data_IF_269401094188
#
_entry.id   IF_269401094188
#
_cell.length_a   1.000
_cell.length_b   1.000
_cell.length_c   1.000
_cell.angle_alpha   90.00
_cell.angle_beta   90.00
_cell.angle_gamma   90.00
#
_symmetry.space_group_name_H-M   'P 1'
#
loop_
_entity.id
_entity.type
_entity.pdbx_description
1 polymer ?
#
# COMPACT_ATOMS: atom_id res chain seq x y z
N UNK A 1 -4.88 11.68 18.84
CA UNK A 1 -3.43 11.52 19.20
C UNK A 1 -2.94 11.35 17.29
N UNK A 2 -2.29 12.33 16.73
CA UNK A 2 -2.09 12.04 15.43
C UNK A 2 -0.52 11.88 15.60
N UNK A 3 -0.05 11.35 14.22
CA UNK A 3 1.65 11.53 14.56
C UNK A 3 2.23 13.05 14.10
N UNK A 4 0.98 13.84 13.72
CA UNK A 4 1.17 15.63 13.28
C UNK A 4 1.33 16.44 14.55
N UNK A 5 2.38 17.60 14.64
CA UNK A 5 2.46 18.06 15.44
C UNK A 5 2.34 19.23 14.56
N UNK A 6 2.43 20.73 15.23
CA UNK A 6 2.38 21.49 14.82
C UNK A 6 4.11 21.78 14.27
N UNK A 7 5.16 21.67 15.65
CA UNK A 7 6.21 21.54 15.14
C UNK A 7 6.85 20.74 13.88
N UNK A 8 6.30 19.70 13.55
CA UNK A 8 6.16 18.82 12.49
C UNK A 8 5.69 19.46 11.01
N UNK A 9 4.70 20.46 11.26
CA UNK A 9 4.48 20.99 10.13
C UNK A 9 5.10 22.65 9.39
N UNK A 10 5.74 23.18 10.93
CA UNK A 10 6.76 24.43 10.76
C UNK A 10 7.92 23.36 10.10
N UNK A 11 8.68 22.59 10.42
CA UNK A 11 9.80 22.11 9.78
C UNK A 11 9.78 21.33 8.26
N UNK A 12 8.57 21.07 8.05
CA UNK A 12 8.03 20.50 7.20
C UNK A 12 7.88 22.13 5.87
N UNK A 13 7.87 23.33 6.22
CA UNK A 13 7.21 24.48 5.32
C UNK A 13 9.07 25.29 5.90
N UNK A 14 9.97 25.06 6.81
CA UNK A 14 10.64 25.68 6.74
C UNK A 14 12.16 24.88 5.57
N UNK A 15 11.71 23.69 4.82
CA UNK A 15 12.91 22.61 4.76
C UNK A 15 12.32 22.54 3.02
N UNK A 16 10.82 23.78 3.00
CA UNK A 16 10.85 23.66 1.77
C UNK A 16 9.86 22.10 1.15
N UNK A 17 9.45 20.92 1.68
CA UNK A 17 8.54 20.14 1.83
C UNK A 17 7.06 20.24 1.07
N UNK A 18 7.28 19.78 0.32
CA UNK A 18 5.43 20.49 -0.48
C UNK A 18 4.47 19.50 0.25
N UNK A 19 4.72 18.53 0.85
CA UNK A 19 4.04 17.12 1.25
C UNK A 19 4.05 16.34 2.65
N UNK A 20 3.33 15.98 3.64
CA UNK A 20 3.58 15.21 4.52
C UNK A 20 2.69 13.98 4.59
N UNK A 21 3.04 12.46 5.02
CA UNK A 21 2.12 11.35 5.33
C UNK A 21 2.04 11.57 6.29
N UNK A 22 0.77 11.08 7.55
CA UNK A 22 0.41 10.58 8.76
C UNK A 22 0.10 9.27 8.47
N UNK A 23 -0.11 8.29 9.86
CA UNK A 23 -0.85 6.95 9.97
C UNK A 23 -2.52 7.65 10.33
N UNK A 24 -3.27 7.66 10.86
CA UNK A 24 -4.41 7.69 11.13
C UNK A 24 -4.35 7.79 13.05
N UNK A 25 -3.32 6.54 13.16
CA UNK A 25 -2.82 6.86 14.54
C UNK A 25 -3.81 5.90 15.80
N UNK A 26 -3.88 6.02 17.04
CA UNK A 26 -5.07 5.59 17.91
C UNK A 26 -4.58 4.24 18.12
N UNK A 27 -6.09 3.64 18.42
CA UNK A 27 -6.21 2.32 18.73
C UNK A 27 -7.19 1.52 18.51
N UNK A 28 -7.46 0.77 18.04
CA UNK A 28 -8.37 -0.22 17.54
C UNK A 28 -9.87 -0.63 18.61
N UNK A 29 -9.27 -1.45 19.46
CA UNK A 29 -9.97 -1.57 20.99
C UNK A 29 -10.51 -0.06 21.81
N UNK A 30 -10.23 1.23 20.87
CA UNK A 30 -10.38 2.13 21.32
C UNK A 30 -11.03 3.17 20.24
N UNK A 31 -11.62 2.44 19.58
CA UNK A 31 -11.87 3.11 18.15
C UNK A 31 -12.57 4.82 18.54
N UNK A 32 -13.44 4.91 18.54
CA UNK A 32 -14.66 5.59 18.58
C UNK A 32 -13.69 7.13 19.96
N UNK A 33 -12.89 6.87 20.55
CA UNK A 33 -11.72 7.76 21.26
C UNK A 33 -10.88 8.24 20.17
N UNK A 34 -10.10 7.07 19.59
CA UNK A 34 -9.13 7.35 18.98
C UNK A 34 -10.04 8.26 17.27
N UNK A 35 -10.63 7.85 17.21
CA UNK A 35 -11.21 8.85 15.87
C UNK A 35 -11.68 10.38 16.60
N UNK A 36 -11.85 10.43 17.73
CA UNK A 36 -12.77 11.82 18.31
C UNK A 36 -11.45 12.54 18.52
N UNK A 37 -10.33 11.92 19.14
CA UNK A 37 -9.00 13.01 19.43
C UNK A 37 -8.73 12.75 18.03
N UNK A 38 -8.59 11.94 16.86
CA UNK A 38 -8.09 12.47 15.51
C UNK A 38 -8.88 13.54 14.91
N UNK A 39 -10.10 13.77 15.12
CA UNK A 39 -10.79 14.77 14.19
C UNK A 39 -10.31 16.27 15.31
N UNK A 40 -10.22 16.19 16.55
CA UNK A 40 -9.40 17.34 17.79
C UNK A 40 -8.28 17.78 16.73
N UNK A 41 -7.39 16.97 16.70
CA UNK A 41 -6.45 17.20 15.93
C UNK A 41 -6.22 17.58 14.66
N UNK A 42 -7.13 17.22 13.86
CA UNK A 42 -6.80 17.81 12.29
C UNK A 42 -8.01 19.51 12.46
N UNK A 43 -8.78 19.42 13.42
CA UNK A 43 -9.55 21.76 13.55
C UNK A 43 -8.04 21.90 13.96
N UNK A 44 -7.21 21.57 14.53
CA UNK A 44 -5.77 22.44 14.82
C UNK A 44 -5.00 22.17 13.96
N UNK A 45 -4.82 21.40 13.14
CA UNK A 45 -3.80 21.55 12.51
C UNK A 45 -3.41 21.72 10.84
N UNK A 46 -5.08 21.68 10.21
CA UNK A 46 -5.85 21.95 9.14
C UNK A 46 -5.10 23.27 8.52
N UNK A 47 -5.83 24.52 9.59
CA UNK A 47 -5.21 25.37 9.06
C UNK A 47 -3.67 25.97 8.91
N UNK A 48 -2.80 24.84 9.91
CA UNK A 48 -1.65 25.34 9.23
C UNK A 48 -0.75 24.70 7.85
N UNK A 49 -1.54 23.51 7.65
CA UNK A 49 -1.39 22.97 6.60
C UNK A 49 -1.70 24.08 4.94
N UNK A 50 -3.04 24.45 4.92
CA UNK A 50 -3.19 25.24 4.48
C UNK A 50 -2.68 26.48 3.74
N UNK A 51 -1.93 26.93 5.44
CA UNK A 51 -1.45 28.46 5.42
C UNK A 51 0.20 28.01 4.69
N UNK A 52 0.38 26.65 5.05
CA UNK A 52 2.01 26.78 4.53
C UNK A 52 2.04 25.81 3.05
N UNK A 53 0.93 25.39 2.62
CA UNK A 53 0.38 24.53 1.33
C UNK A 53 1.06 23.36 1.32
N UNK A 54 1.37 22.95 2.15
CA UNK A 54 1.56 21.58 2.52
C UNK A 54 0.71 20.79 2.13
N UNK A 55 0.53 19.94 1.12
CA UNK A 55 -0.55 18.51 1.37
C UNK A 55 -0.18 17.52 2.36
N UNK A 56 -1.00 16.56 2.82
CA UNK A 56 -1.12 15.72 3.47
C UNK A 56 -1.85 14.44 3.39
N UNK A 57 -0.99 13.05 3.09
CA UNK A 57 -1.46 11.91 2.83
C UNK A 57 -2.06 10.93 3.91
N UNK A 58 -2.80 10.65 4.38
CA UNK A 58 -3.11 10.07 5.27
C UNK A 58 -3.35 7.95 4.92
N UNK A 59 -2.57 7.28 6.39
CA UNK A 59 -2.32 5.66 5.86
C UNK A 59 -3.62 5.27 6.67
N UNK A 60 -4.02 4.48 6.46
CA UNK A 60 -4.68 3.19 7.27
C UNK A 60 -3.55 2.14 7.55
N UNK A 61 -3.36 2.20 8.47
CA UNK A 61 -1.82 1.57 9.13
C UNK A 61 -2.71 0.32 10.45
N UNK A 62 -1.48 -0.97 9.92
CA UNK A 62 -1.78 -1.97 10.70
C UNK A 62 -2.10 -1.29 12.29
N UNK A 63 -2.78 -1.52 13.17
CA UNK A 63 -3.20 -1.23 14.61
C UNK A 63 -3.65 0.46 15.05
N UNK A 64 -3.79 0.81 13.84
CA UNK A 64 -4.27 1.96 14.08
C UNK A 64 -6.16 2.24 14.35
N UNK A 65 -6.78 2.78 14.57
CA UNK A 65 -8.48 3.24 14.71
C UNK A 65 -8.92 2.47 13.84
N UNK A 66 -7.86 2.84 12.81
CA UNK A 66 -8.69 2.76 11.21
C UNK A 66 -7.89 1.58 10.45
N UNK A 67 -7.91 0.68 10.34
CA UNK A 67 -7.03 -0.11 9.76
C UNK A 67 -7.45 -0.96 8.42
N UNK A 68 -9.36 -0.58 7.59
CA UNK A 68 -9.97 -1.01 6.96
C UNK A 68 -10.02 -0.18 5.36
N UNK A 69 -11.44 -0.08 4.67
CA UNK A 69 -11.19 0.39 3.38
C UNK A 69 -12.15 1.89 4.15
N UNK A 70 -12.89 1.90 4.99
CA UNK A 70 -13.20 3.36 5.43
C UNK A 70 -12.67 4.52 5.85
N UNK A 71 -11.16 4.27 5.66
CA UNK A 71 -9.97 4.94 5.97
C UNK A 71 -10.47 6.02 4.49
N UNK A 72 -10.44 4.94 3.28
CA UNK A 72 -10.49 6.24 2.52
C UNK A 72 -11.74 7.60 2.33
N UNK A 73 -13.05 6.68 3.24
CA UNK A 73 -14.14 7.67 3.54
C UNK A 73 -13.42 9.34 4.61
N UNK A 74 -13.02 8.63 5.56
CA UNK A 74 -12.54 9.65 6.42
C UNK A 74 -11.66 10.91 5.56
N UNK A 75 -10.66 10.76 4.79
CA UNK A 75 -10.09 11.25 3.84
C UNK A 75 -11.06 12.27 3.37
N UNK A 76 -11.78 11.28 2.94
CA UNK A 76 -13.00 12.48 2.00
C UNK A 76 -13.72 13.02 2.98
N UNK A 77 -14.65 12.81 3.90
CA UNK A 77 -15.28 13.37 4.69
C UNK A 77 -14.53 14.91 5.75
N UNK A 78 -12.95 14.95 5.67
CA UNK A 78 -12.23 16.09 5.88
C UNK A 78 -12.15 16.88 4.51
N UNK A 79 -12.77 16.45 3.29
CA UNK A 79 -13.11 17.48 2.68
C UNK A 79 -12.45 18.89 2.33
N UNK A 80 -10.99 18.63 2.69
CA UNK A 80 -10.32 19.13 2.07
C UNK A 80 -9.02 19.18 0.48
N UNK A 81 -9.16 19.88 -0.13
CA UNK A 81 -8.00 19.58 -1.68
C UNK A 81 -7.13 18.54 -1.28
N UNK A 82 -6.25 18.99 -0.72
CA UNK A 82 -4.88 18.98 -0.20
C UNK A 82 -4.44 18.06 1.11
N UNK A 83 -6.05 17.30 0.88
CA UNK A 83 -5.74 15.97 1.80
C UNK A 83 -6.23 14.56 1.03
N UNK A 84 -5.30 14.01 1.14
CA UNK A 84 -5.35 12.54 0.31
C UNK A 84 -5.00 11.57 1.21
N UNK A 85 -4.94 10.44 -0.13
CA UNK A 85 -4.75 9.02 1.00
C UNK A 85 -3.55 8.17 0.14
N UNK A 86 -2.94 7.79 1.11
CA UNK A 86 -1.81 6.75 0.92
C UNK A 86 -1.96 5.34 0.71
N UNK A 87 -2.11 4.69 -0.04
CA UNK A 87 -2.02 3.18 -0.07
C UNK A 87 -0.59 2.44 0.09
N UNK A 88 -0.17 1.52 1.35
CA UNK A 88 0.31 0.86 1.41
C UNK A 88 0.57 -0.42 0.92
N UNK A 89 1.40 -1.16 0.06
CA UNK A 89 1.11 -2.22 -0.52
C UNK A 89 1.41 -3.24 0.49
N UNK A 90 1.96 -3.56 1.25
CA UNK A 90 2.60 -4.44 2.73
C UNK A 90 1.15 -4.79 3.37
N UNK A 91 0.22 -2.80 3.43
CA UNK A 91 -0.63 -3.46 4.34
C UNK A 91 -1.98 -4.04 3.89
N UNK A 92 -2.09 -4.10 2.56
CA UNK A 92 -3.14 -5.21 1.80
C UNK A 92 -4.11 -5.65 2.75
N UNK A 93 -3.24 -6.86 3.23
CA UNK A 93 -3.71 -8.25 3.65
C UNK A 93 -4.45 -7.81 5.48
N UNK A 94 -4.12 -7.05 5.84
CA UNK A 94 -4.90 -6.08 6.87
C UNK A 94 -6.00 -4.76 6.37
N UNK A 95 -5.79 -4.18 5.22
CA UNK A 95 -6.54 -3.47 4.46
C UNK A 95 -8.37 -4.59 4.09
N UNK A 96 -7.84 -5.87 3.80
CA UNK A 96 -8.59 -6.45 3.28
C UNK A 96 -9.67 -7.15 4.42
N UNK A 97 -9.31 -6.98 5.92
CA UNK A 97 -10.19 -7.14 6.67
C UNK A 97 -10.73 -8.85 6.97
N UNK A 98 -11.44 -8.98 7.51
CA UNK A 98 -12.09 -10.25 7.35
C UNK A 98 -11.85 -11.35 5.85
N UNK A 99 -11.83 -10.79 4.81
CA UNK A 99 -12.00 -11.17 3.37
C UNK A 99 -10.58 -12.35 3.42
N UNK A 100 -10.26 -13.54 2.81
CA UNK A 100 -9.31 -14.66 2.62
C UNK A 100 -8.35 -13.93 1.46
N UNK A 101 -8.52 -13.03 1.08
CA UNK A 101 -7.34 -12.98 -0.23
C UNK A 101 -8.08 -11.01 -0.35
N UNK A 102 -6.80 -10.42 -0.95
CA UNK A 102 -6.81 -9.12 -0.78
C UNK A 102 -7.07 -8.35 -2.07
N UNK A 103 -8.14 -7.82 -2.40
CA UNK A 103 -8.04 -7.50 -3.59
C UNK A 103 -7.54 -6.07 -3.97
N UNK A 104 -6.36 -6.08 -4.05
CA UNK A 104 -5.99 -5.07 -4.17
C UNK A 104 -6.33 -3.60 -5.31
N UNK A 105 -6.86 -3.97 -6.59
CA UNK A 105 -6.90 -3.20 -7.23
C UNK A 105 -8.20 -2.83 -6.92
N UNK A 106 -9.46 -3.24 -6.13
CA UNK A 106 -10.15 -2.69 -6.15
C UNK A 106 -10.42 -1.66 -4.79
N UNK A 107 -9.54 -1.84 -3.86
CA UNK A 107 -9.09 -0.82 -2.66
C UNK A 107 -8.21 0.36 -3.30
N UNK A 108 -7.37 0.15 -4.20
CA UNK A 108 -7.05 0.93 -4.96
C UNK A 108 -8.03 2.08 -6.28
N UNK A 109 -8.69 1.28 -6.80
CA UNK A 109 -9.90 2.58 -7.71
C UNK A 109 -11.16 2.58 -6.77
N UNK A 110 -11.44 2.30 -5.19
CA UNK A 110 -12.11 3.12 -4.54
C UNK A 110 -11.27 4.08 -3.82
N UNK A 111 -10.23 3.81 -3.71
CA UNK A 111 -9.69 5.67 -3.42
C UNK A 111 -9.44 6.56 -4.67
N UNK A 112 -9.33 6.60 -5.62
CA UNK A 112 -9.79 7.16 -6.60
C UNK A 112 -8.78 8.18 -7.25
N UNK A 113 -9.34 9.34 -7.39
CA UNK A 113 -8.65 10.46 -7.41
C UNK A 113 -8.43 10.82 -5.74
N UNK A 114 -8.43 10.30 -4.81
CA UNK A 114 -7.51 10.84 -3.32
C UNK A 114 -6.45 10.04 -3.25
N UNK A 115 -6.06 8.87 -3.92
CA UNK A 115 -4.99 8.25 -4.36
C UNK A 115 -3.59 8.87 -4.70
N UNK A 116 -2.94 9.87 -3.79
CA UNK A 116 -1.62 10.31 -4.16
C UNK A 116 -0.87 9.73 -3.36
N UNK A 117 -0.01 9.06 -3.05
CA UNK A 117 0.74 8.32 -2.46
C UNK A 117 0.76 6.96 -2.66
N UNK A 118 1.63 6.15 -3.03
CA UNK A 118 2.09 4.79 -2.59
C UNK A 118 3.24 4.31 -1.89
N UNK A 119 2.97 3.32 -1.28
CA UNK A 119 4.43 2.52 -0.45
C UNK A 119 4.44 1.20 -0.75
N UNK A 120 5.78 1.14 -1.04
CA UNK A 120 6.37 0.02 -2.10
C UNK A 120 7.40 -0.87 -1.22
N UNK A 121 7.14 -1.92 -0.56
CA UNK A 121 7.60 -3.09 -0.19
C UNK A 121 6.33 -4.35 -0.08
N UNK A 122 7.30 -5.17 0.02
CA UNK A 122 6.26 -6.47 -0.22
C UNK A 122 5.89 -6.74 1.45
N UNK A 123 4.99 -7.95 1.62
CA UNK A 123 4.76 -8.63 2.91
C UNK A 123 4.41 -9.84 2.59
N UNK A 124 4.16 -10.54 3.53
CA UNK A 124 3.37 -11.85 3.28
C UNK A 124 1.61 -12.15 3.71
N UNK A 125 1.09 -12.66 3.26
CA UNK A 125 -0.26 -12.43 4.17
C UNK A 125 -0.17 -13.48 5.19
N UNK A 126 -0.54 -12.15 6.29
CA UNK A 126 -0.44 -12.80 7.88
C UNK A 126 -2.04 -14.27 8.07
N UNK A 127 -3.02 -14.24 7.16
CA UNK A 127 -3.86 -15.12 7.09
C UNK A 127 -3.43 -15.81 6.59
N UNK A 128 -2.59 -16.33 5.88
CA UNK A 128 -2.35 -17.39 4.90
C UNK A 128 -2.01 -18.79 6.15
N UNK A 129 -1.45 -19.86 5.84
CA UNK A 129 -1.63 -21.01 6.25
C UNK A 129 -2.77 -21.59 7.25
N UNK A 130 -4.12 -20.94 6.55
CA UNK A 130 -4.97 -20.74 7.61
C UNK A 130 -5.13 -20.08 9.00
N UNK A 131 -4.29 -18.79 8.50
CA UNK A 131 -3.56 -18.10 10.24
C UNK A 131 -2.98 -18.59 10.92
N UNK A 132 -2.04 -19.91 10.56
CA UNK A 132 -1.00 -20.39 11.04
C UNK A 132 0.40 -19.95 10.37
N UNK A 133 0.60 -19.07 9.76
CA UNK A 133 1.75 -18.54 9.18
C UNK A 133 2.21 -17.70 10.15
N UNK A 134 1.75 -16.54 11.27
CA UNK A 134 2.54 -16.61 12.54
C UNK A 134 1.78 -16.98 13.52
N UNK A 135 3.16 -17.77 14.25
CA UNK A 135 2.49 -17.99 15.61
C UNK A 135 2.70 -18.08 16.51
N UNK A 136 1.76 -16.99 17.58
CA UNK A 136 2.47 -15.83 18.44
C UNK A 136 1.81 -16.88 19.67
N UNK A 137 3.04 -16.37 20.70
CA UNK A 137 2.50 -17.06 21.96
C UNK A 137 3.18 -15.78 22.72
N UNK A 138 1.79 -15.53 23.88
CA UNK A 138 1.05 -16.24 24.13
C UNK A 138 -0.34 -16.09 22.98
N UNK A 139 -1.26 -17.06 22.75
CA UNK A 139 -2.11 -16.99 22.33
C UNK A 139 -2.95 -15.79 22.16
N UNK A 140 -3.72 -15.13 21.23
CA UNK A 140 -4.76 -14.17 21.08
C UNK A 140 -3.96 -13.10 21.57
N UNK A 141 -2.77 -12.60 21.55
CA UNK A 141 -1.96 -11.54 21.14
C UNK A 141 -2.49 -10.60 20.51
N UNK A 142 -2.60 -9.35 20.79
CA UNK A 142 -3.43 -8.31 20.05
C UNK A 142 -2.23 -7.52 18.75
N UNK A 143 -0.99 -8.25 18.64
CA UNK A 143 -0.27 -7.55 17.59
C UNK A 143 -0.04 -7.48 16.86
N UNK A 144 -0.13 -6.72 15.95
CA UNK A 144 -0.03 -6.91 14.08
C UNK A 144 0.85 -6.85 13.49
N UNK A 145 0.91 -8.13 12.18
CA UNK A 145 1.84 -8.55 11.82
C UNK A 145 2.44 -7.04 10.72
N UNK A 146 3.37 -6.86 11.20
CA UNK A 146 3.62 -5.38 10.71
C UNK A 146 5.19 -4.96 9.65
N UNK A 147 5.15 -5.83 8.28
CA UNK A 147 5.90 -6.22 8.16
C UNK A 147 6.35 -5.69 6.72
N UNK A 148 7.94 -5.18 6.20
CA UNK A 148 8.46 -4.56 4.80
C UNK A 148 9.31 -5.31 4.21
N UNK A 149 8.91 -6.12 3.62
CA UNK A 149 10.21 -6.63 2.60
C UNK A 149 10.87 -6.42 0.86
N UNK A 150 11.77 -6.79 0.82
CA UNK A 150 11.83 -6.44 -1.01
C UNK A 150 10.85 -6.90 -1.51
N UNK A 151 10.47 -6.52 -2.56
CA UNK A 151 9.62 -6.76 -4.06
C UNK A 151 10.38 -7.93 -4.07
N UNK A 152 9.24 -9.29 -3.92
CA UNK A 152 9.48 -10.65 -4.46
C UNK A 152 9.95 -11.84 -3.31
N UNK A 153 9.79 -10.96 -2.69
CA UNK A 153 9.80 -11.59 -0.85
C UNK A 153 8.88 -12.21 -0.26
N UNK A 154 7.88 -11.61 -0.61
CA UNK A 154 6.66 -11.76 0.04
C UNK A 154 5.61 -11.79 -1.20
N UNK A 155 4.27 -11.84 -0.56
CA UNK A 155 2.82 -12.19 -1.59
C UNK A 155 1.75 -11.22 -1.91
N UNK A 156 2.72 -9.74 -2.33
CA UNK A 156 1.83 -8.48 -3.49
C UNK A 156 1.91 -9.08 -4.52
N UNK A 157 0.82 -9.03 -4.88
CA UNK A 157 0.40 -9.15 -6.44
C UNK A 157 0.72 -7.79 -7.63
N UNK A 158 2.04 -7.70 -7.34
CA UNK A 158 2.65 -6.87 -7.75
C UNK A 158 1.91 -6.46 -9.35
N UNK A 159 2.04 -7.83 -9.88
CA UNK A 159 1.30 -6.99 -11.53
C UNK A 159 -0.13 -6.52 -11.64
N UNK A 160 -0.78 -7.08 -10.45
CA UNK A 160 -2.37 -5.94 -9.96
C UNK A 160 -2.29 -5.09 -9.42
N UNK A 161 -1.25 -4.52 -8.81
CA UNK A 161 -1.06 -3.37 -7.88
C UNK A 161 -0.45 -2.29 -9.06
N UNK A 162 0.25 -2.61 -9.81
CA UNK A 162 1.20 -1.61 -11.08
C UNK A 162 0.20 -1.82 -11.81
N UNK A 163 -0.72 -2.67 -12.47
CA UNK A 163 -1.78 -2.94 -13.22
C UNK A 163 -2.28 -2.13 -12.97
N UNK A 164 -3.41 -2.15 -11.70
CA UNK A 164 -4.27 -0.83 -11.21
C UNK A 164 -3.46 0.93 -11.39
N UNK A 165 -2.35 0.78 -10.41
CA UNK A 165 -1.65 2.12 -10.90
C UNK A 165 -1.93 2.89 -12.69
N UNK A 166 -1.69 1.97 -13.61
CA UNK A 166 -1.93 2.34 -15.00
C UNK A 166 -2.91 2.86 -15.21
N UNK A 167 -3.87 1.82 -14.79
CA UNK A 167 -5.57 2.23 -15.24
C UNK A 167 -5.86 3.67 -14.67
N UNK A 168 -5.58 3.97 -13.56
CA UNK A 168 -5.80 5.03 -12.69
C UNK A 168 -5.11 6.16 -13.06
N UNK A 169 -4.19 6.07 -14.47
CA UNK A 169 -3.13 6.77 -14.31
C UNK A 169 -2.38 7.93 -13.38
N UNK A 170 -2.10 7.20 -12.40
CA UNK A 170 -1.80 7.34 -11.22
C UNK A 170 -0.52 8.52 -11.40
N UNK A 171 -0.41 9.83 -11.00
CA UNK A 171 0.90 10.22 -11.23
C UNK A 171 1.48 10.98 -9.74
N UNK A 172 0.84 10.65 -8.65
CA UNK A 172 1.69 10.53 -7.86
C UNK A 172 2.92 9.93 -7.01
N UNK A 173 3.06 10.16 -5.41
CA UNK A 173 4.28 9.81 -4.95
C UNK A 173 4.46 8.39 -5.21
N UNK A 174 5.21 7.58 -5.36
CA UNK A 174 5.52 6.34 -4.97
C UNK A 174 7.24 6.03 -3.82
N UNK A 175 6.99 5.56 -2.71
CA UNK A 175 8.10 5.48 -1.91
C UNK A 175 8.36 3.42 -1.97
N UNK A 176 9.98 3.20 -1.69
CA UNK A 176 10.48 2.02 -1.91
C UNK A 176 10.41 2.52 0.17
N UNK A 177 9.69 1.18 0.28
CA UNK A 177 9.29 1.60 2.48
C UNK A 177 10.01 0.00 3.04
N UNK A 178 10.90 -0.51 2.73
CA UNK A 178 11.33 -1.89 3.62
C UNK A 178 12.06 -1.04 4.32
N UNK A 179 11.90 -2.20 5.46
CA UNK A 179 12.56 -2.46 6.73
C UNK A 179 13.08 -3.43 7.20
N UNK A 180 13.22 -4.90 6.40
CA UNK A 180 13.39 -5.94 7.20
C UNK A 180 15.09 -6.11 6.95
N UNK A 181 15.93 -5.43 6.42
CA UNK A 181 17.39 -5.65 5.77
C UNK A 181 18.06 -4.70 6.36
N UNK A 182 18.35 -4.29 8.00
CA UNK A 182 19.10 -2.92 8.18
C UNK A 182 20.19 -3.05 8.14
N UNK A 183 21.20 -4.74 8.30
CA UNK A 183 22.55 -5.10 7.90
C UNK A 183 22.61 -4.97 6.28
N UNK A 184 22.01 -5.17 4.92
CA UNK A 184 22.00 -4.14 3.74
C UNK A 184 21.64 -3.77 2.64
N UNK A 185 20.99 -2.75 4.09
CA UNK A 185 19.95 -1.68 3.82
C UNK A 185 20.06 -0.99 2.72
N UNK A 186 21.24 -0.24 1.56
CA UNK A 186 21.78 0.04 0.67
C UNK A 186 21.68 -0.54 -0.27
N UNK A 187 21.75 -1.93 -0.12
CA UNK A 187 21.48 -3.24 -1.63
C UNK A 187 20.26 -3.37 -1.38
N UNK A 188 19.67 -3.42 -0.67
CA UNK A 188 17.97 -3.20 -1.08
C UNK A 188 17.54 -1.99 -1.47
N UNK A 189 17.65 -1.20 -0.91
CA UNK A 189 17.60 0.29 -1.87
C UNK A 189 17.55 -0.04 -2.67
N UNK A 190 19.15 -0.47 -3.73
CA UNK A 190 18.98 -0.11 -4.87
C UNK A 190 18.78 -1.15 -5.16
N UNK A 191 18.13 -2.66 -4.76
CA UNK A 191 17.22 -3.37 -5.53
C UNK A 191 16.23 -2.59 -5.69
N UNK A 192 15.46 -2.20 -4.65
CA UNK A 192 14.29 -1.78 -5.23
C UNK A 192 13.76 -0.25 -6.16
N UNK A 193 14.77 0.11 -6.21
CA UNK A 193 15.15 1.18 -7.31
C UNK A 193 15.10 0.67 -9.02
N UNK A 194 15.55 -0.95 -9.17
CA UNK A 194 15.87 -1.24 -10.40
C UNK A 194 14.41 -1.51 -10.96
N UNK A 195 14.29 -1.58 -12.19
CA UNK A 195 13.38 -1.38 -12.98
C UNK A 195 12.76 -3.17 -12.75
N UNK A 196 11.44 -3.00 -11.99
CA UNK A 196 11.14 -4.35 -11.72
C UNK A 196 10.84 -5.58 -13.33
N UNK A 197 11.56 -6.69 -13.67
CA UNK A 197 11.38 -7.68 -14.78
C UNK A 197 10.03 -7.88 -14.79
N UNK A 198 9.44 -7.76 -15.55
CA UNK A 198 8.19 -8.17 -15.83
C UNK A 198 8.18 -9.57 -15.81
N UNK A 199 7.26 -10.26 -15.27
CA UNK A 199 7.25 -11.78 -14.92
C UNK A 199 8.27 -12.73 -14.30
N UNK A 200 8.43 -12.36 -12.90
CA UNK A 200 9.31 -12.75 -11.59
C UNK A 200 8.16 -13.25 -11.11
N UNK A 201 6.67 -13.12 -11.06
CA UNK A 201 5.63 -14.20 -10.20
C UNK A 201 5.61 -15.39 -11.43
N UNK A 202 6.26 -15.94 -11.35
CA UNK A 202 5.61 -17.93 -11.30
C UNK A 202 4.77 -18.24 -10.26
N UNK A 203 4.05 -17.44 -9.88
CA UNK A 203 3.09 -18.22 -8.51
C UNK A 203 2.94 -19.71 -9.50
N UNK A 204 3.62 -20.71 -8.31
CA UNK A 204 3.38 -22.55 -8.67
C UNK A 204 1.68 -22.56 -8.33
N UNK A 205 0.97 -22.17 -9.10
CA UNK A 205 -0.13 -23.18 -9.24
C UNK A 205 -0.25 -24.31 -9.04
N UNK A 206 0.13 -24.89 -7.58
CA UNK A 206 -0.10 -26.17 -7.54
C UNK A 206 -0.94 -27.16 -8.42
N UNK A 207 0.29 -28.03 -9.11
CA UNK A 207 -0.23 -29.38 -9.97
C UNK A 207 -1.59 -30.06 -9.55
N UNK A 208 -2.62 -29.45 -10.38
CA UNK A 208 -3.52 -30.70 -9.92
C UNK A 208 -3.07 -31.83 -10.83
N UNK A 209 -2.60 -32.99 -10.59
CA UNK A 209 -2.50 -34.48 -10.69
C UNK A 209 -3.78 -34.97 -11.48
N UNK A 210 -3.99 -34.40 -12.79
CA UNK A 210 -4.84 -35.15 -13.94
C UNK A 210 -4.43 -36.58 -14.62
N UNK A 211 -4.96 -37.10 -14.68
CA UNK A 211 -5.04 -38.65 -15.35
C UNK A 211 -5.02 -38.45 -16.88
N UNK A 212 -4.17 -39.17 -17.64
CA UNK A 212 -4.20 -39.48 -19.18
C UNK A 212 -5.11 -39.35 -19.56
N UNK A 213 -5.60 -38.66 -20.67
CA UNK A 213 -6.24 -39.20 -21.99
C UNK A 213 -6.31 -38.80 -22.99
N UNK A 214 -6.16 -40.06 -23.78
CA UNK A 214 -5.26 -39.35 -25.40
C UNK A 214 -6.54 -39.03 -26.27
N UNK A 215 -6.06 -37.90 -27.10
CA UNK A 215 -7.42 -37.46 -28.37
C UNK A 215 -7.15 -35.92 -29.32
N UNK A 216 -6.43 -36.22 -30.65
CA UNK A 216 -6.73 -35.53 -31.47
C UNK A 216 -6.46 -33.81 -31.30
N UNK A 217 -5.32 -33.37 -32.05
CA UNK A 217 -5.31 -31.75 -32.99
C UNK A 217 -6.79 -31.98 -33.66
N UNK A 218 -6.93 -30.31 -33.57
CA UNK A 218 -6.24 -29.92 -35.31
C UNK A 218 -6.27 -28.68 -35.26
N UNK A 219 -5.16 -28.08 -36.20
CA UNK A 219 -4.78 -26.72 -36.76
C UNK A 219 -5.61 -25.12 -36.76
N UNK A 220 -5.35 -24.36 -35.84
CA UNK A 220 -5.96 -23.36 -35.97
C UNK A 220 -4.66 -21.85 -36.25
N UNK A 221 -5.44 -21.23 -37.01
CA UNK A 221 -4.42 -20.05 -37.88
C UNK A 221 -4.00 -19.32 -36.58
N UNK A 222 -2.73 -18.76 -36.98
CA UNK A 222 -2.12 -17.52 -35.70
C UNK A 222 -2.83 -16.31 -36.48
N UNK A 223 -3.37 -15.65 -35.91
CA UNK A 223 -3.69 -14.33 -35.62
C UNK A 223 -2.76 -13.43 -34.70
N UNK A 224 -1.66 -12.18 -35.43
CA UNK A 224 -1.08 -11.86 -34.81
C UNK A 224 -1.70 -10.45 -34.19
N UNK A 225 -1.32 -10.30 -32.67
CA UNK A 225 -2.08 -9.11 -32.54
C UNK A 225 -1.05 -8.30 -32.34
N UNK A 226 -1.60 -6.91 -33.15
CA UNK A 226 -1.13 -5.28 -33.11
C UNK A 226 -0.85 -4.76 -31.85
N UNK A 227 0.28 -5.22 -30.96
CA UNK A 227 0.52 -4.58 -30.03
C UNK A 227 0.38 -3.00 -30.48
N UNK A 228 -0.36 -2.16 -29.68
CA UNK A 228 -0.08 -0.72 -29.69
C UNK A 228 0.86 -0.43 -28.43
N UNK A 229 2.03 0.40 -28.67
CA UNK A 229 2.99 0.25 -27.49
C UNK A 229 2.19 1.35 -26.80
N UNK A 230 1.55 1.43 -25.59
CA UNK A 230 1.55 1.93 -24.56
C UNK A 230 2.66 2.76 -24.28
N UNK A 231 2.70 4.19 -23.80
CA UNK A 231 4.26 4.93 -24.09
C UNK A 231 4.08 5.08 -22.11
N UNK A 232 5.30 4.54 -21.98
CA UNK A 232 5.83 4.01 -20.48
C UNK A 232 5.73 5.70 -19.85
N UNK A 233 5.15 5.71 -19.02
CA UNK A 233 5.42 6.75 -17.68
C UNK A 233 5.93 6.50 -16.68
N UNK A 234 7.66 6.79 -16.62
CA UNK A 234 8.34 6.15 -15.67
C UNK A 234 7.80 6.95 -14.18
N UNK A 235 6.92 5.83 -13.40
CA UNK A 235 6.78 6.30 -11.70
C UNK A 235 7.68 6.47 -11.11
N UNK A 236 7.82 7.86 -10.51
CA UNK A 236 8.89 8.27 -9.59
C UNK A 236 9.03 7.81 -8.29
N UNK A 237 9.79 6.70 -8.09
CA UNK A 237 10.10 6.02 -6.88
C UNK A 237 11.15 6.68 -6.57
N UNK A 238 10.92 7.26 -4.88
CA UNK A 238 11.82 7.88 -4.55
C UNK A 238 11.95 6.46 -3.03
N UNK A 239 13.58 6.80 -2.89
CA UNK A 239 13.53 5.85 -1.57
C UNK A 239 14.31 6.53 -0.25
N UNK A 240 13.18 6.78 1.15
CA UNK A 240 14.03 7.06 1.80
C UNK A 240 15.27 5.75 2.49
N UNK A 241 16.34 6.20 2.48
CA UNK A 241 17.20 4.72 2.70
C UNK A 241 17.76 5.65 4.79
#
# INVERSE_FOLDING_TARGET
MTCLSTRGIEITADLECPLMNSEFNGRPERAAESEAAFWRSLEELLPLFEREGIALNLEAHPDDFCEEPPAVDLVRAINKPYVNYLYCAPHTFHLSGAEPTADIAAMMRYAGDKLQRVHIADSFDHKGSSGLRYILNPPGTPARIHQHLDIGRGEVDWDTFFGALRELNFDGVATACVFAWEARARESSAFMLHPYPRGAHRVKRGGRTGCAGSGHLPHRRRHRPTHRRSAKVPLKVITVA
#
